data_IF_730650660344
#
_entry.id   IF_730650660344
#
_cell.length_a   1.000
_cell.length_b   1.000
_cell.length_c   1.000
_cell.angle_alpha   90.00
_cell.angle_beta   90.00
_cell.angle_gamma   90.00
#
_symmetry.space_group_name_H-M   'P 1'
#
loop_
_entity.id
_entity.type
_entity.pdbx_description
1 polymer ?
#
# COMPACT_ATOMS: atom_id res chain seq x y z
N UNK A 1 6.52 -7.72 7.44
CA UNK A 1 6.06 -6.57 7.71
C UNK A 1 7.20 -5.70 7.06
N UNK A 2 7.14 -5.52 5.25
CA UNK A 2 7.96 -4.68 5.06
C UNK A 2 7.89 -5.16 3.78
N UNK A 3 6.64 -4.75 3.13
CA UNK A 3 6.79 -4.68 1.52
C UNK A 3 6.44 -2.98 1.02
N UNK A 4 5.62 -2.12 1.79
CA UNK A 4 5.53 -0.95 1.86
C UNK A 4 6.69 0.25 1.87
N UNK A 5 7.54 -0.55 3.30
CA UNK A 5 8.68 -0.03 3.57
C UNK A 5 9.63 -0.34 2.10
N UNK A 6 9.79 -1.43 1.30
CA UNK A 6 10.48 -1.38 0.55
C UNK A 6 9.78 -0.70 -1.14
N UNK A 7 8.75 -0.99 -1.02
CA UNK A 7 7.86 0.25 -2.41
C UNK A 7 8.20 1.74 -2.10
N UNK A 8 8.62 2.10 -0.87
CA UNK A 8 8.78 3.58 -0.83
C UNK A 8 10.19 3.71 -1.19
N UNK A 9 10.82 2.68 -0.90
CA UNK A 9 12.81 3.11 -0.66
C UNK A 9 12.74 2.79 -2.18
N UNK A 10 11.77 2.01 -3.22
CA UNK A 10 12.36 1.97 -4.44
C UNK A 10 12.07 3.60 -5.16
N UNK A 11 10.80 4.06 -4.31
CA UNK A 11 10.67 5.41 -4.67
C UNK A 11 12.17 5.95 -4.83
N UNK A 12 12.71 6.77 -6.04
CA UNK A 12 14.38 7.56 -5.56
C UNK A 12 13.37 9.41 -5.15
N UNK A 13 13.19 9.25 -3.81
CA UNK A 13 12.38 10.59 -3.52
C UNK A 13 13.71 10.87 -2.45
N UNK A 14 14.07 12.35 -2.37
CA UNK A 14 15.12 12.95 -1.67
C UNK A 14 14.23 12.36 -0.24
N UNK A 15 15.83 11.69 0.52
CA UNK A 15 15.28 11.27 1.83
C UNK A 15 14.71 12.12 3.15
N UNK A 16 14.83 14.14 2.82
CA UNK A 16 13.84 15.01 3.76
C UNK A 16 12.65 14.46 3.83
N UNK A 17 11.70 14.31 2.71
CA UNK A 17 10.34 14.38 1.94
C UNK A 17 10.07 12.99 2.61
N UNK A 18 10.86 11.54 2.69
CA UNK A 18 9.96 10.47 3.27
C UNK A 18 10.44 10.89 4.99
N UNK A 19 11.27 11.75 5.44
CA UNK A 19 11.30 11.45 6.77
C UNK A 19 10.00 12.63 7.54
N UNK A 20 10.17 13.62 6.58
CA UNK A 20 8.77 14.52 6.76
C UNK A 20 7.68 13.91 6.75
N UNK A 21 7.19 13.38 5.81
CA UNK A 21 5.98 12.45 6.02
C UNK A 21 6.04 11.40 6.88
N UNK A 22 6.98 10.83 7.36
CA UNK A 22 6.75 9.85 8.70
C UNK A 22 6.21 10.37 9.79
N UNK A 23 6.72 11.85 9.98
CA UNK A 23 6.09 12.19 11.13
C UNK A 23 4.39 12.57 10.79
N UNK A 24 4.41 12.89 9.66
CA UNK A 24 2.86 13.09 9.69
C UNK A 24 1.98 12.00 9.49
N UNK A 25 2.26 11.17 9.32
CA UNK A 25 1.42 9.73 9.73
C UNK A 25 0.39 9.66 10.54
N UNK A 26 0.79 9.74 12.27
CA UNK A 26 0.24 9.84 13.59
C UNK A 26 -0.78 11.06 13.09
N UNK A 27 -0.70 11.76 12.44
CA UNK A 27 -1.53 13.20 12.17
C UNK A 27 -2.91 12.70 10.94
N UNK A 28 -2.62 12.09 10.81
CA UNK A 28 -3.49 11.43 9.47
C UNK A 28 -4.80 11.20 10.17
N UNK A 29 -5.69 11.92 9.13
CA UNK A 29 -7.59 11.99 9.62
C UNK A 29 -7.79 11.04 8.12
N UNK A 30 -7.72 10.11 7.45
CA UNK A 30 -8.87 9.49 6.54
C UNK A 30 -9.89 10.54 6.01
N UNK A 31 -10.89 10.64 7.07
CA UNK A 31 -11.77 11.36 6.09
C UNK A 31 -11.74 12.78 6.10
N UNK A 32 -10.79 13.54 6.99
CA UNK A 32 -10.41 14.77 7.10
C UNK A 32 -9.23 15.14 5.48
N UNK A 33 -8.38 14.54 5.71
CA UNK A 33 -7.17 14.96 4.94
C UNK A 33 -7.46 14.17 3.05
N UNK A 34 -8.03 13.09 3.47
CA UNK A 34 -8.03 12.20 2.04
C UNK A 34 -9.18 13.50 0.57
N UNK A 35 -10.05 13.79 1.62
CA UNK A 35 -11.07 14.83 0.95
C UNK A 35 -9.97 16.13 0.60
N UNK A 36 -9.03 16.53 1.18
CA UNK A 36 -8.91 17.75 1.52
C UNK A 36 -7.59 17.82 -0.05
N UNK A 37 -6.48 16.12 0.11
CA UNK A 37 -5.46 16.17 -0.99
C UNK A 37 -6.05 15.64 -2.22
N UNK A 38 -7.23 14.55 -2.28
CA UNK A 38 -7.40 13.96 -3.18
C UNK A 38 -8.75 14.17 -3.70
N UNK A 39 -9.24 15.29 -3.05
CA UNK A 39 -11.00 15.18 -3.68
C UNK A 39 -11.70 13.85 -3.42
N UNK A 40 -11.09 12.68 -3.01
CA UNK A 40 -11.85 11.61 -2.54
C UNK A 40 -12.87 11.15 -1.29
N UNK A 41 -13.80 10.84 -1.56
CA UNK A 41 -14.72 10.65 0.12
C UNK A 41 -13.83 9.24 0.62
N UNK A 42 -13.61 9.03 2.08
CA UNK A 42 -13.09 7.71 2.61
C UNK A 42 -13.74 7.00 2.29
N UNK A 43 -15.48 6.58 2.04
CA UNK A 43 -16.05 5.46 1.51
C UNK A 43 -15.43 4.61 0.33
N UNK A 44 -14.46 5.63 -0.32
CA UNK A 44 -13.72 4.77 -1.30
C UNK A 44 -12.63 3.66 -1.25
N UNK A 45 -12.67 2.17 -2.20
CA UNK A 45 -11.64 1.28 -1.37
C UNK A 45 -10.33 1.84 -1.27
N UNK A 46 -9.84 1.80 -0.26
CA UNK A 46 -8.76 1.51 -0.14
C UNK A 46 -7.62 1.29 -1.24
N UNK A 47 -7.65 0.25 -1.98
CA UNK A 47 -6.90 -0.01 -2.80
C UNK A 47 -7.08 1.10 -4.06
N UNK A 48 -8.07 1.83 -4.52
CA UNK A 48 -8.82 2.61 -5.75
C UNK A 48 -7.61 4.32 -5.06
N UNK A 49 -7.95 4.63 -3.82
CA UNK A 49 -7.24 5.65 -2.93
C UNK A 49 -5.64 5.24 -3.41
N UNK A 50 -5.16 4.70 -2.77
CA UNK A 50 -3.21 4.30 -2.92
C UNK A 50 -3.17 4.55 -4.45
N UNK A 51 -3.82 4.16 -5.36
CA UNK A 51 -3.49 4.12 -7.01
C UNK A 51 -4.15 5.26 -7.33
N UNK A 52 -4.84 6.19 -6.98
CA UNK A 52 -5.02 7.48 -7.52
C UNK A 52 -3.50 8.50 -6.51
N UNK A 53 -3.58 7.92 -5.35
CA UNK A 53 -2.42 9.02 -4.60
C UNK A 53 -1.09 8.66 -4.99
N UNK A 54 -0.77 7.22 -5.74
CA UNK A 54 0.74 7.09 -6.58
C UNK A 54 0.63 8.37 -7.55
N UNK A 55 -0.39 8.40 -8.54
CA UNK A 55 -0.65 9.15 -9.95
C UNK A 55 -0.68 10.23 -9.30
N UNK A 56 -1.16 10.90 -8.16
CA UNK A 56 -0.93 11.89 -7.96
C UNK A 56 0.99 12.81 -7.61
N UNK A 57 1.47 11.41 -6.22
CA UNK A 57 2.76 11.52 -6.20
C UNK A 57 3.58 11.79 -7.39
N UNK A 58 3.60 10.92 -8.44
CA UNK A 58 4.24 10.55 -9.83
C UNK A 58 4.34 11.76 -10.47
N UNK A 59 3.26 12.97 -10.49
CA UNK A 59 2.89 14.11 -11.15
C UNK A 59 3.86 14.76 -10.38
N UNK A 60 3.61 15.21 -9.17
CA UNK A 60 4.57 16.31 -7.97
C UNK A 60 5.87 15.75 -8.30
N UNK A 61 6.28 14.77 -8.84
CA UNK A 61 7.48 14.58 -8.32
C UNK A 61 8.33 15.08 -9.94
N UNK A 62 7.44 14.58 -11.21
CA UNK A 62 7.48 15.12 -12.52
C UNK A 62 7.81 16.75 -12.27
N UNK A 63 6.96 17.41 -11.69
CA UNK A 63 7.43 19.16 -11.39
C UNK A 63 8.41 19.37 -10.48
N UNK A 64 8.59 18.68 -9.17
CA UNK A 64 10.43 18.47 -8.43
C UNK A 64 11.37 18.60 -9.78
N UNK A 65 11.69 17.69 -10.18
CA UNK A 65 12.19 17.14 -11.31
C UNK A 65 12.28 18.01 -12.28
N UNK A 66 11.47 18.46 -13.03
CA UNK A 66 11.23 19.43 -14.17
C UNK A 66 12.03 21.00 -13.11
N UNK A 67 12.35 21.32 -12.13
CA UNK A 67 12.15 22.67 -10.93
C UNK A 67 11.17 23.53 -11.31
N UNK A 68 10.11 23.19 -12.08
CA UNK A 68 9.03 23.63 -12.59
C UNK A 68 8.65 25.30 -11.25
N UNK A 69 7.91 26.19 -11.17
CA UNK A 69 7.80 27.23 -10.58
C UNK A 69 6.23 27.06 -9.24
N UNK A 70 5.34 25.83 -10.15
CA UNK A 70 4.21 25.59 -9.47
C UNK A 70 4.63 24.33 -8.29
N UNK A 71 5.59 23.97 -8.35
CA UNK A 71 6.09 22.37 -7.55
C UNK A 71 6.13 23.10 -6.02
N UNK A 72 5.18 22.49 -5.45
CA UNK A 72 4.98 22.64 -3.39
C UNK A 72 5.51 21.46 -2.64
N UNK A 73 6.40 21.49 -2.11
CA UNK A 73 6.91 20.54 -1.06
C UNK A 73 5.91 20.17 -0.14
N UNK A 74 5.05 20.57 0.61
CA UNK A 74 4.25 20.84 1.33
C UNK A 74 2.69 19.92 0.52
N UNK A 75 2.35 20.13 -0.61
CA UNK A 75 1.91 19.15 -1.48
C UNK A 75 2.23 17.36 -1.50
N UNK A 76 3.62 17.78 -1.84
CA UNK A 76 4.08 16.25 -2.04
C UNK A 76 4.27 15.64 -0.54
N UNK A 77 4.41 16.46 0.31
CA UNK A 77 4.63 15.25 1.93
C UNK A 77 3.08 15.15 1.93
N UNK A 78 2.41 16.07 1.72
CA UNK A 78 1.00 15.39 1.92
C UNK A 78 0.72 14.48 0.87
N UNK A 79 0.85 14.23 0.01
CA UNK A 79 0.76 13.14 -0.90
C UNK A 79 1.36 11.94 -0.14
N UNK A 80 2.62 12.25 0.13
CA UNK A 80 3.31 10.80 0.95
C UNK A 80 2.94 10.39 2.34
N UNK A 81 2.63 11.25 3.20
CA UNK A 81 1.77 11.13 4.15
C UNK A 81 0.39 9.93 4.18
N UNK A 82 -0.36 10.69 3.38
CA UNK A 82 -1.40 9.79 2.58
C UNK A 82 -1.20 8.60 2.20
N UNK A 83 -0.30 8.31 0.80
CA UNK A 83 0.15 7.09 1.13
C UNK A 83 1.02 5.88 1.92
N UNK A 84 1.34 7.05 2.21
CA UNK A 84 2.39 5.53 3.95
C UNK A 84 0.75 5.37 5.14
N UNK A 85 0.15 6.43 5.55
CA UNK A 85 -1.19 5.88 6.00
C UNK A 85 -2.29 4.96 5.19
N UNK A 86 -2.65 5.74 4.17
CA UNK A 86 -3.65 4.45 3.30
C UNK A 86 -3.19 3.39 3.05
N UNK A 87 -2.16 3.40 2.30
CA UNK A 87 -1.12 1.75 2.56
C UNK A 87 -1.44 0.51 3.53
N UNK A 88 -1.12 1.10 4.64
CA UNK A 88 -1.53 0.39 5.87
C UNK A 88 -3.48 -0.14 6.23
N UNK A 89 -4.39 0.58 5.50
CA UNK A 89 -5.02 -0.28 5.00
C UNK A 89 -5.52 -1.09 3.96
N UNK A 90 -4.63 -1.44 3.15
CA UNK A 90 -4.68 -2.13 2.10
C UNK A 90 -4.92 -3.23 3.08
N UNK A 91 -6.10 -4.38 2.31
CA UNK A 91 -6.14 -5.91 3.14
C UNK A 91 -5.15 -6.55 2.55
N UNK A 92 -4.83 -7.42 3.58
CA UNK A 92 -3.04 -8.58 3.48
C UNK A 92 -3.55 -9.26 2.08
N UNK A 93 -2.61 -8.96 1.17
CA UNK A 93 -2.63 -10.12 -0.07
C UNK A 93 -3.19 -11.10 0.36
N UNK A 94 -4.42 -11.77 0.33
CA UNK A 94 -4.94 -13.01 0.05
C UNK A 94 -3.99 -14.17 0.27
N UNK A 95 -3.67 -14.73 1.00
CA UNK A 95 -2.62 -16.00 1.21
C UNK A 95 -3.52 -17.10 1.07
N UNK A 96 -3.11 -17.29 -0.62
CA UNK A 96 -4.44 -18.26 -0.85
C UNK A 96 -4.42 -19.58 -0.42
N UNK A 97 -5.69 -19.72 0.55
CA UNK A 97 -5.80 -21.27 1.42
C UNK A 97 -5.60 -22.13 0.84
N UNK A 98 -4.22 -22.72 1.54
CA UNK A 98 -3.38 -23.89 0.89
C UNK A 98 -4.73 -24.92 0.54
N UNK A 99 -4.67 -25.65 -0.69
CA UNK A 99 -5.38 -26.27 -0.84
C UNK A 99 -5.14 -27.87 -0.32
N UNK A 100 -5.70 -28.21 1.00
CA UNK A 100 -5.33 -29.06 1.47
C UNK A 100 -6.20 -30.27 0.81
N UNK A 101 -4.95 -31.11 0.39
CA UNK A 101 -5.01 -32.43 -0.48
C UNK A 101 -6.33 -32.95 0.19
N UNK A 102 -7.85 -33.17 -0.01
CA UNK A 102 -8.89 -34.06 0.02
C UNK A 102 -8.24 -35.37 0.08
N UNK A 103 -7.85 -36.20 1.00
CA UNK A 103 -7.90 -37.74 1.37
C UNK A 103 -8.73 -38.23 1.07
N UNK A 104 -8.90 -38.79 -0.26
CA UNK A 104 -9.99 -39.75 -0.74
C UNK A 104 -9.52 -41.09 -0.28
N UNK A 105 -10.50 -41.28 0.81
CA UNK A 105 -11.04 -42.18 1.69
C UNK A 105 -11.35 -43.59 0.78
N UNK A 106 -10.20 -44.22 -0.03
CA UNK A 106 -10.40 -45.52 -0.95
C UNK A 106 -9.44 -45.65 -0.98
N UNK A 107 -8.87 -46.73 -0.50
CA UNK A 107 -7.85 -48.17 0.19
C UNK A 107 -8.27 -49.24 0.97
N UNK A 108 -9.35 -50.05 0.47
CA UNK A 108 -10.04 -51.29 1.15
C UNK A 108 -8.93 -52.34 0.60
N UNK A 109 -7.71 -52.73 1.58
CA UNK A 109 -6.94 -53.58 1.54
C UNK A 109 -6.54 -54.95 2.80
N UNK A 110 -6.67 -55.59 1.83
CA UNK A 110 -6.71 -57.25 3.22
C UNK A 110 -5.79 -58.34 2.61
N UNK A 111 -4.68 -58.76 3.62
CA UNK A 111 -4.60 -59.15 4.89
C UNK A 111 -2.96 -59.50 4.81
N UNK A 112 -2.86 -59.77 5.98
CA UNK A 112 -1.70 -60.01 6.61
C UNK A 112 -1.66 -61.61 6.87
N UNK A 113 -0.96 -62.86 6.43
CA UNK A 113 -1.57 -64.01 6.68
C UNK A 113 0.11 -64.84 6.26
N UNK A 114 1.39 -64.95 6.89
CA UNK A 114 2.49 -65.94 6.62
C UNK A 114 3.16 -65.41 7.99
N UNK A 115 3.93 -66.48 8.58
CA UNK A 115 3.87 -67.70 8.66
C UNK A 115 3.35 -68.65 9.78
#
# INVERSE_FOLDING_TARGET
MSDLATALSNLNRPRLLVRAARHGVSEYKRDRDLRRISGHNSSASPRRIVSHLLAQEEAIERTRVARDGTYSPNKHIEVLVALMAESRNLPAPSAAPARTPRRTSSDTGWRPTTV
#
